data_IF_884281313655
#
_entry.id   IF_884281313655
#
_cell.length_a   1.000
_cell.length_b   1.000
_cell.length_c   1.000
_cell.angle_alpha   90.00
_cell.angle_beta   90.00
_cell.angle_gamma   90.00
#
_symmetry.space_group_name_H-M   'P 1'
#
loop_
_entity.id
_entity.type
_entity.pdbx_description
1 polymer ?
#
# COMPACT_ATOMS: atom_id res chain seq x y z
N UNK A 1 16.39 -10.54 29.76
CA UNK A 1 16.19 -11.39 28.41
C UNK A 1 15.79 -10.51 27.43
N UNK A 2 16.62 -9.87 26.14
CA UNK A 2 16.23 -9.50 25.49
C UNK A 2 15.47 -10.18 24.27
N UNK A 3 14.29 -9.69 23.91
CA UNK A 3 13.57 -10.48 23.29
C UNK A 3 13.92 -10.28 22.05
N UNK A 4 13.97 -11.36 20.61
CA UNK A 4 14.95 -11.91 19.90
C UNK A 4 14.10 -10.84 18.81
N UNK A 5 14.73 -10.58 18.24
CA UNK A 5 14.26 -9.67 17.22
C UNK A 5 13.59 -10.49 15.53
N UNK A 6 12.48 -10.34 15.30
CA UNK A 6 11.82 -10.70 14.37
C UNK A 6 12.93 -11.10 12.90
N UNK A 7 12.50 -12.43 12.72
CA UNK A 7 13.07 -12.73 11.30
C UNK A 7 13.31 -12.07 9.82
N UNK A 8 11.96 -12.12 9.83
CA UNK A 8 11.47 -10.73 9.11
C UNK A 8 10.60 -10.07 9.35
N UNK A 9 10.67 -9.01 8.56
CA UNK A 9 9.37 -7.75 8.53
C UNK A 9 8.78 -7.75 7.23
N UNK A 10 7.52 -7.89 7.36
CA UNK A 10 6.90 -8.21 5.58
C UNK A 10 5.87 -7.40 5.08
N UNK A 11 5.90 -6.18 4.57
CA UNK A 11 4.81 -5.12 4.74
C UNK A 11 4.02 -5.49 3.33
N UNK A 12 2.93 -5.54 3.31
CA UNK A 12 2.01 -6.04 1.61
C UNK A 12 0.73 -4.53 1.38
N UNK A 13 0.94 -3.79 0.40
CA UNK A 13 0.07 -2.35 0.04
C UNK A 13 -0.90 -3.25 -0.86
N UNK A 14 -2.48 -3.75 -0.40
CA UNK A 14 -3.24 -4.09 -0.75
C UNK A 14 -3.79 -3.05 -2.33
N UNK A 15 -4.25 -3.70 -3.30
CA UNK A 15 -4.76 -2.61 -4.26
C UNK A 15 -4.92 -3.15 -6.00
N UNK A 16 -6.45 -2.89 -6.39
CA UNK A 16 -6.25 -3.51 -7.84
C UNK A 16 -5.21 -3.08 -8.61
N UNK A 17 -4.42 -1.50 -8.38
CA UNK A 17 -3.18 -1.14 -9.31
C UNK A 17 -4.00 -0.79 -11.02
N UNK A 18 -4.85 -0.17 -10.78
CA UNK A 18 -5.31 -0.57 -12.66
C UNK A 18 -5.54 1.13 -13.30
N UNK A 19 -4.73 1.44 -13.98
CA UNK A 19 -3.05 1.12 -13.89
C UNK A 19 -2.70 0.84 -11.76
N UNK A 20 -1.40 0.53 -12.02
CA UNK A 20 -0.07 1.11 -10.87
C UNK A 20 0.68 2.64 -11.19
N UNK A 21 0.50 3.46 -9.92
CA UNK A 21 0.94 4.92 -10.65
C UNK A 21 2.07 5.29 -9.02
N UNK A 22 2.34 6.22 -9.17
CA UNK A 22 3.80 7.34 -8.31
C UNK A 22 3.24 6.81 -6.92
N UNK A 23 1.76 7.30 -6.83
CA UNK A 23 1.17 7.33 -5.30
C UNK A 23 1.39 6.25 -4.45
N UNK A 24 1.38 5.13 -5.25
CA UNK A 24 1.57 3.33 -4.67
C UNK A 24 2.53 3.34 -4.35
N UNK A 25 3.58 3.55 -5.80
CA UNK A 25 4.98 3.31 -4.99
C UNK A 25 5.46 4.41 -3.68
N UNK A 26 4.91 5.89 -4.26
CA UNK A 26 5.30 6.20 -2.78
C UNK A 26 5.11 5.42 -1.53
N UNK A 27 3.82 5.27 -1.84
CA UNK A 27 3.39 4.43 -0.03
C UNK A 27 3.81 3.58 -0.14
N UNK A 28 4.44 2.68 -0.48
CA UNK A 28 5.51 1.48 -0.80
C UNK A 28 6.92 2.07 0.11
N UNK A 29 7.70 2.88 -0.87
CA UNK A 29 8.71 3.52 -0.66
C UNK A 29 8.58 4.44 0.99
N UNK A 30 7.58 5.05 1.21
CA UNK A 30 7.97 5.40 2.73
C UNK A 30 7.71 4.21 3.62
N UNK A 31 7.15 3.64 3.44
CA UNK A 31 7.16 2.53 4.79
C UNK A 31 8.50 1.43 4.56
N UNK A 32 9.03 1.57 3.19
CA UNK A 32 10.35 0.78 3.22
C UNK A 32 11.51 1.92 3.67
N UNK A 33 11.93 3.01 3.64
CA UNK A 33 12.10 3.84 4.10
C UNK A 33 11.96 3.79 6.15
N UNK A 34 11.29 3.85 6.11
CA UNK A 34 10.72 3.62 7.67
C UNK A 34 11.03 2.32 8.30
N UNK A 35 10.95 1.61 7.79
CA UNK A 35 11.37 0.37 8.13
C UNK A 35 12.61 0.08 8.10
N UNK A 36 13.32 0.30 7.27
CA UNK A 36 14.91 -0.17 7.18
C UNK A 36 15.64 0.37 8.02
N UNK A 37 15.79 1.32 8.24
CA UNK A 37 16.87 1.78 10.02
C UNK A 37 16.66 0.75 10.81
N UNK A 38 15.40 0.39 11.08
CA UNK A 38 14.71 -0.64 12.27
C UNK A 38 15.40 -2.09 11.83
N UNK A 39 15.66 -2.41 11.08
CA UNK A 39 16.01 -3.46 10.49
C UNK A 39 18.04 -3.50 10.16
N UNK A 40 18.50 -2.75 9.76
CA UNK A 40 19.99 -2.11 10.11
C UNK A 40 20.76 -2.75 11.13
N UNK A 41 22.02 -3.26 10.35
CA UNK A 41 22.38 -4.47 11.71
C UNK A 41 21.93 -5.25 12.55
N UNK A 42 20.60 -5.84 12.55
CA UNK A 42 19.73 -6.94 12.77
C UNK A 42 20.02 -7.83 11.67
N UNK A 43 19.90 -9.10 12.39
CA UNK A 43 19.45 -10.30 11.03
C UNK A 43 18.43 -10.74 10.81
N UNK A 44 17.68 -9.44 10.12
CA UNK A 44 15.88 -9.51 10.23
C UNK A 44 15.91 -8.85 8.23
N UNK A 45 14.98 -9.52 7.49
CA UNK A 45 15.07 -9.47 6.33
C UNK A 45 13.71 -8.25 5.93
N UNK A 46 14.03 -7.34 5.42
CA UNK A 46 12.81 -6.68 5.25
C UNK A 46 12.35 -6.59 3.64
N UNK A 47 10.89 -6.83 3.90
CA UNK A 47 10.08 -7.29 2.56
C UNK A 47 9.20 -6.19 2.33
N UNK A 48 8.99 -5.31 1.22
CA UNK A 48 7.76 -4.14 1.15
C UNK A 48 7.02 -4.57 -0.23
N UNK A 49 6.12 -5.08 -0.31
CA UNK A 49 5.36 -5.70 -1.95
C UNK A 49 4.45 -5.28 -1.88
N UNK A 50 3.45 -4.85 -3.32
CA UNK A 50 2.54 -5.07 -3.96
C UNK A 50 1.26 -5.89 -3.74
N UNK A 51 0.58 -5.88 -3.29
CA UNK A 51 -0.09 -7.00 -3.33
C UNK A 51 -1.50 -6.70 -4.35
N UNK A 52 -1.53 -7.08 -5.34
CA UNK A 52 -2.77 -7.25 -6.37
C UNK A 52 -3.80 -7.95 -6.42
N UNK A 53 -4.69 -7.34 -6.22
CA UNK A 53 -5.84 -8.27 -6.02
C UNK A 53 -6.44 -9.05 -7.27
N UNK A 54 -7.23 -10.05 -7.72
CA UNK A 54 -7.09 -10.65 -8.55
C UNK A 54 -8.40 -9.97 -9.10
N UNK A 55 -9.52 -9.58 -8.48
CA UNK A 55 -10.76 -8.78 -8.57
C UNK A 55 -11.26 -7.95 -7.75
N UNK A 56 -11.76 -6.56 -7.66
CA UNK A 56 -11.71 -5.82 -6.77
C UNK A 56 -13.78 -6.30 -6.63
N UNK A 57 -14.18 -6.97 -5.54
CA UNK A 57 -15.80 -7.16 -5.38
C UNK A 57 -16.54 -6.40 -5.59
N UNK A 58 -15.76 -5.12 -5.62
CA UNK A 58 -16.95 -3.83 -5.74
C UNK A 58 -16.67 -3.69 -7.10
N UNK A 59 -15.72 -3.75 -8.42
CA UNK A 59 -15.42 -3.39 -9.34
C UNK A 59 -15.61 -4.39 -10.43
N UNK A 60 -16.92 -3.96 -11.43
CA UNK A 60 -17.27 -4.48 -12.71
C UNK A 60 -16.23 -4.81 -13.92
N UNK A 61 -15.47 -4.08 -14.35
CA UNK A 61 -14.39 -3.61 -14.94
C UNK A 61 -12.86 -3.63 -14.21
N UNK A 62 -12.08 -4.55 -14.91
CA UNK A 62 -11.23 -4.46 -13.85
C UNK A 62 -9.95 -5.15 -15.61
N UNK A 63 -9.02 -4.59 -15.87
CA UNK A 63 -7.66 -5.26 -16.30
C UNK A 63 -7.57 -6.26 -16.66
N UNK A 64 -7.25 -7.15 -17.33
CA UNK A 64 -6.80 -8.64 -17.44
C UNK A 64 -5.40 -8.88 -16.12
N UNK A 65 -5.36 -9.75 -15.55
CA UNK A 65 -4.50 -9.69 -14.62
C UNK A 65 -2.62 -9.83 -15.05
N UNK A 66 -2.82 -10.17 -16.64
CA UNK A 66 -1.23 -10.40 -17.21
C UNK A 66 -0.84 -8.52 -17.67
N UNK A 67 -1.48 -8.13 -17.38
CA UNK A 67 -1.65 -6.71 -18.06
C UNK A 67 -1.10 -5.96 -16.57
N UNK A 68 -2.06 -6.07 -15.36
CA UNK A 68 -2.06 -5.83 -14.38
C UNK A 68 -0.56 -5.88 -13.36
N UNK A 69 0.05 -6.92 -13.97
CA UNK A 69 0.79 -7.53 -13.68
C UNK A 69 2.23 -6.88 -14.12
N UNK A 70 2.29 -6.94 -15.29
CA UNK A 70 3.10 -6.72 -16.09
C UNK A 70 3.37 -4.82 -15.75
N UNK A 71 2.32 -3.73 -15.52
CA UNK A 71 2.54 -2.65 -15.41
C UNK A 71 2.87 -2.67 -13.86
N UNK A 72 3.12 -3.59 -12.96
CA UNK A 72 3.04 -3.57 -12.00
C UNK A 72 4.96 -3.80 -11.44
N UNK A 73 5.26 -5.04 -12.51
CA UNK A 73 6.78 -5.38 -12.92
C UNK A 73 7.62 -4.07 -13.07
N UNK A 74 7.06 -3.26 -14.01
CA UNK A 74 7.43 -2.15 -14.95
C UNK A 74 7.78 -1.23 -13.64
N UNK A 75 6.98 -1.21 -12.81
CA UNK A 75 6.49 -0.17 -11.99
C UNK A 75 7.89 0.07 -10.82
N UNK A 76 8.10 -1.08 -10.21
CA UNK A 76 9.06 -1.36 -8.91
C UNK A 76 10.34 -1.70 -9.94
N UNK A 77 10.58 -2.03 -11.10
CA UNK A 77 12.17 -2.54 -11.60
C UNK A 77 13.35 -1.74 -11.02
N UNK A 78 13.21 -0.32 -10.60
CA UNK A 78 14.27 0.35 -10.16
C UNK A 78 14.50 0.92 -8.78
N UNK A 79 13.06 -0.48 -7.95
CA UNK A 79 12.81 0.45 -6.68
C UNK A 79 13.34 -1.24 -5.84
N UNK A 80 13.03 -1.19 -5.03
CA UNK A 80 13.41 -2.00 -3.51
C UNK A 80 12.51 -2.91 -3.81
N UNK A 81 10.55 -2.48 -3.76
CA UNK A 81 9.49 -3.08 -3.70
C UNK A 81 9.56 -3.70 -4.81
N UNK A 82 9.14 -5.28 -4.08
CA UNK A 82 8.82 -6.48 -5.16
C UNK A 82 6.84 -6.55 -5.04
N UNK A 83 6.89 -7.35 -6.02
CA UNK A 83 5.30 -7.68 -6.50
C UNK A 83 4.71 -9.11 -5.82
N UNK A 84 3.57 -9.33 -4.61
CA UNK A 84 3.39 -10.43 -4.27
C UNK A 84 1.97 -10.95 -5.14
N UNK A 85 2.47 -12.51 -6.04
CA UNK A 85 1.33 -12.71 -6.85
C UNK A 85 0.00 -13.62 -6.54
N UNK A 86 0.03 -13.62 -4.84
CA UNK A 86 -0.68 -14.20 -4.25
C UNK A 86 -2.22 -14.54 -4.59
N UNK A 87 -2.77 -13.14 -4.88
CA UNK A 87 -4.32 -12.66 -5.18
C UNK A 87 -4.31 -13.04 -6.46
N UNK A 88 -3.27 -12.66 -7.29
CA UNK A 88 -3.84 -12.10 -8.98
C UNK A 88 -4.50 -13.03 -9.65
N UNK A 89 -4.07 -14.37 -9.49
CA UNK A 89 -4.45 -15.60 -10.44
C UNK A 89 -5.26 -15.99 -9.46
N UNK A 90 -5.65 -16.32 -8.09
CA UNK A 90 -6.78 -16.95 -7.66
C UNK A 90 -8.66 -16.47 -8.18
N UNK A 91 -9.09 -17.02 -8.82
CA UNK A 91 -11.00 -17.11 -9.12
C UNK A 91 -11.25 -16.02 -8.00
N UNK A 92 -11.96 -14.74 -8.29
CA UNK A 92 -12.67 -14.41 -7.71
C UNK A 92 -14.00 -15.12 -7.12
N UNK A 93 -14.82 -14.93 -5.78
CA UNK A 93 -14.02 -13.73 -4.89
C UNK A 93 -12.80 -13.81 -4.10
N UNK A 94 -11.59 -12.91 -4.03
CA UNK A 94 -10.66 -13.08 -3.05
C UNK A 94 -10.72 -11.90 -2.17
N UNK A 95 -10.72 -12.25 -0.86
CA UNK A 95 -11.12 -11.36 0.79
C UNK A 95 -9.79 -10.96 1.18
N UNK A 96 -9.32 -10.05 1.52
CA UNK A 96 -8.60 -9.79 2.37
C UNK A 96 -7.91 -10.45 3.63
N UNK A 97 -9.12 -11.08 4.27
CA UNK A 97 -9.21 -12.04 5.46
C UNK A 97 -8.17 -13.19 4.52
N UNK A 98 -8.72 -13.78 3.67
CA UNK A 98 -8.21 -15.24 3.23
C UNK A 98 -6.43 -15.27 2.89
N UNK A 99 -6.41 -14.10 2.47
CA UNK A 99 -5.22 -13.43 2.22
C UNK A 99 -4.06 -13.28 3.41
N UNK A 100 -4.63 -12.11 3.74
CA UNK A 100 -3.39 -12.32 5.36
C UNK A 100 -3.66 -13.24 6.18
N UNK A 101 -4.58 -15.02 6.43
CA UNK A 101 -4.44 -15.80 6.53
C UNK A 101 -3.66 -16.68 6.29
N UNK A 102 -3.45 -16.28 4.62
CA UNK A 102 -2.54 -17.24 3.91
C UNK A 102 -0.89 -16.82 4.85
N UNK A 103 -0.65 -15.41 4.13
CA UNK A 103 0.56 -14.71 4.52
C UNK A 103 0.40 -15.02 5.62
N UNK A 104 -0.25 -15.47 6.85
CA UNK A 104 0.48 -15.80 8.24
C UNK A 104 0.81 -17.14 8.45
N UNK A 105 0.18 -18.04 7.95
CA UNK A 105 0.68 -19.33 7.53
C UNK A 105 1.92 -19.81 7.12
N UNK A 106 2.24 -19.06 6.17
CA UNK A 106 3.27 -19.03 5.53
C UNK A 106 4.39 -18.52 6.04
N UNK A 107 3.95 -17.35 6.94
CA UNK A 107 5.23 -16.54 7.48
C UNK A 107 4.81 -16.46 9.15
N UNK A 108 4.91 -17.77 9.85
CA UNK A 108 4.39 -17.47 11.43
C UNK A 108 4.78 -16.83 12.49
N UNK A 109 6.44 -16.68 12.30
CA UNK A 109 7.65 -16.26 12.72
C UNK A 109 7.48 -14.53 12.70
N UNK A 110 7.11 -14.27 11.33
CA UNK A 110 7.45 -12.89 10.84
C UNK A 110 6.24 -11.73 11.45
N UNK A 111 6.89 -10.10 11.14
CA UNK A 111 6.31 -9.45 11.84
C UNK A 111 5.46 -9.03 10.11
N UNK A 112 4.16 -8.97 9.72
CA UNK A 112 3.54 -9.19 9.09
C UNK A 112 2.45 -7.59 8.98
N UNK A 113 2.52 -6.89 8.21
CA UNK A 113 2.10 -5.18 8.15
C UNK A 113 1.00 -5.37 6.80
N UNK A 114 -0.28 -4.64 6.56
CA UNK A 114 -1.06 -4.68 5.72
C UNK A 114 -0.87 -3.06 5.75
N UNK A 115 -0.49 -2.38 4.63
CA UNK A 115 -0.68 -0.99 4.12
C UNK A 115 -1.97 -1.19 3.23
N UNK A 116 -2.82 -0.01 3.63
CA UNK A 116 -3.72 0.91 3.37
C UNK A 116 -4.24 2.19 3.01
N UNK A 117 -4.97 3.37 2.40
CA UNK A 117 -5.41 4.14 2.71
C UNK A 117 -6.57 4.38 3.84
N UNK A 118 -6.54 5.44 4.59
CA UNK A 118 -7.82 6.09 5.42
C UNK A 118 -9.22 5.14 5.07
N UNK A 119 -9.75 6.25 3.79
CA UNK A 119 -10.64 5.47 3.02
C UNK A 119 -11.39 3.96 3.36
N UNK A 120 -10.06 3.11 3.02
CA UNK A 120 -10.26 1.78 3.32
C UNK A 120 -10.53 1.27 4.53
N UNK A 121 -9.87 1.82 5.40
CA UNK A 121 -9.76 1.60 6.74
C UNK A 121 -10.78 2.11 7.27
N UNK A 122 -11.61 2.93 7.35
CA UNK A 122 -12.90 3.58 7.96
C UNK A 122 -14.12 2.81 7.22
N UNK A 123 -13.60 2.03 6.48
CA UNK A 123 -14.98 1.17 5.82
C UNK A 123 -14.74 -0.41 6.09
N UNK A 124 -13.68 -0.98 7.21
CA UNK A 124 -13.35 -1.98 7.35
C UNK A 124 -14.14 -3.18 8.43
N UNK A 125 -15.34 -2.52 8.65
CA UNK A 125 -16.72 -2.90 9.11
C UNK A 125 -17.41 -3.48 8.01
N UNK A 126 -17.12 -2.96 6.90
CA UNK A 126 -18.05 -3.53 5.36
C UNK A 126 -16.85 -4.67 5.25
N UNK A 127 -16.07 -5.03 4.95
CA UNK A 127 -15.13 -6.13 4.57
C UNK A 127 -15.40 -7.41 5.32
N UNK A 128 -15.34 -8.58 4.33
CA UNK A 128 -15.24 -9.94 4.72
C UNK A 128 -14.70 -10.25 6.07
N UNK A 129 -15.17 -9.77 7.30
CA UNK A 129 -14.11 -10.32 8.48
C UNK A 129 -13.24 -9.44 8.14
N UNK A 130 -13.32 -8.04 8.23
CA UNK A 130 -12.25 -6.89 8.04
C UNK A 130 -11.70 -6.58 9.15
N UNK A 131 -12.57 -6.25 10.54
CA UNK A 131 -12.12 -6.11 11.64
C UNK A 131 -11.13 -7.25 12.67
N UNK A 132 -11.16 -8.23 11.63
CA UNK A 132 -10.53 -9.50 12.15
C UNK A 132 -9.23 -9.60 11.42
N UNK A 133 -8.80 -8.62 10.50
CA UNK A 133 -7.66 -8.42 9.89
C UNK A 133 -6.37 -8.37 11.12
N UNK A 134 -6.42 -7.56 11.99
CA UNK A 134 -5.84 -7.20 13.20
C UNK A 134 -5.75 -8.67 13.91
N UNK A 135 -5.89 -9.86 13.40
CA UNK A 135 -5.75 -11.23 14.59
C UNK A 135 -4.32 -11.69 13.34
N UNK A 136 -4.43 -11.05 12.41
CA UNK A 136 -3.12 -11.80 11.73
C UNK A 136 -2.06 -11.01 11.47
N UNK A 137 -2.14 -9.52 11.07
CA UNK A 137 -1.46 -8.36 10.91
C UNK A 137 -1.05 -7.47 11.65
N UNK A 138 -0.11 -6.02 11.25
CA UNK A 138 -0.23 -5.00 11.85
C UNK A 138 -1.02 -4.42 10.59
N UNK A 139 -1.55 -3.04 10.72
CA UNK A 139 -2.33 -2.43 10.03
C UNK A 139 -1.40 -0.76 9.84
N UNK A 140 -0.91 -0.65 8.67
CA UNK A 140 -0.27 0.81 8.55
C UNK A 140 -1.29 1.84 7.48
N UNK A 141 -2.07 2.74 8.26
CA UNK A 141 -3.14 3.39 7.70
C UNK A 141 -2.27 4.91 7.02
N UNK A 142 -2.48 4.88 6.01
CA UNK A 142 -1.88 6.44 5.14
C UNK A 142 -2.96 7.13 5.06
N UNK A 143 -3.18 8.41 5.46
CA UNK A 143 -3.92 9.76 5.67
C UNK A 143 -3.87 10.40 4.30
N UNK A 144 -5.05 10.30 3.75
CA UNK A 144 -4.79 11.09 1.91
C UNK A 144 -5.72 12.17 2.48
N UNK A 145 -5.57 12.62 3.28
CA UNK A 145 -6.70 14.06 3.43
C UNK A 145 -5.77 15.18 3.58
N UNK A 146 -4.70 15.08 4.16
CA UNK A 146 -3.52 16.15 4.28
C UNK A 146 -3.66 17.02 3.30
N UNK A 147 -4.18 18.43 3.07
CA UNK A 147 -3.89 19.51 2.04
C UNK A 147 -2.70 20.29 2.85
N UNK A 148 -1.62 19.35 1.98
CA UNK A 148 -0.15 19.69 1.53
C UNK A 148 -0.29 20.45 0.72
N UNK A 149 -1.04 22.07 0.91
CA UNK A 149 -0.49 23.03 -0.15
C UNK A 149 1.06 23.90 -0.23
N UNK A 150 1.85 22.83 -0.29
CA UNK A 150 3.37 23.21 -0.70
C UNK A 150 4.18 22.55 -1.11
N UNK A 151 4.24 21.82 -2.34
CA UNK A 151 5.26 21.35 -3.02
C UNK A 151 5.19 21.19 -4.61
N UNK A 152 5.32 22.73 -4.93
CA UNK A 152 5.67 22.67 -6.23
C UNK A 152 7.46 22.46 -6.40
N UNK A 153 7.98 21.26 -6.08
CA UNK A 153 8.87 20.09 -6.81
C UNK A 153 8.78 19.41 -7.80
N UNK A 154 9.09 20.11 -8.34
CA UNK A 154 9.40 18.86 -10.09
C UNK A 154 9.97 17.90 -9.51
N UNK A 155 9.39 16.70 -9.45
CA UNK A 155 10.21 15.28 -9.02
C UNK A 155 10.69 14.79 -10.39
N UNK A 156 11.40 15.39 -11.17
CA UNK A 156 12.02 14.82 -12.84
C UNK A 156 13.75 15.30 -12.55
N UNK A 157 14.20 15.57 -11.80
CA UNK A 157 15.66 15.62 -11.33
C UNK A 157 15.80 14.24 -11.10
N UNK A 158 16.81 13.58 -11.57
CA UNK A 158 17.22 12.09 -11.13
C UNK A 158 18.36 12.50 -10.27
N UNK A 159 19.19 13.56 -10.05
CA UNK A 159 20.50 14.28 -9.76
C UNK A 159 19.78 14.89 -8.04
N UNK A 160 18.65 15.01 -7.80
CA UNK A 160 18.20 15.69 -6.92
C UNK A 160 18.47 14.62 -5.31
N UNK A 161 19.39 14.87 -4.67
CA UNK A 161 19.45 13.82 -3.40
C UNK A 161 18.22 14.50 -2.91
N UNK A 162 17.50 13.11 -2.50
CA UNK A 162 16.29 13.03 -1.88
C UNK A 162 17.00 14.01 -0.83
N UNK A 163 15.90 14.68 -0.57
CA UNK A 163 15.95 15.17 1.32
C UNK A 163 15.35 14.48 1.83
N UNK A 164 16.02 13.96 3.19
CA UNK A 164 15.64 13.16 4.32
C UNK A 164 14.33 13.66 4.41
N UNK A 165 13.72 12.90 4.63
CA UNK A 165 12.16 12.90 4.55
C UNK A 165 11.99 13.32 6.23
N UNK A 166 11.38 14.95 6.44
CA UNK A 166 11.26 15.13 8.03
C UNK A 166 10.60 14.41 8.36
N UNK A 167 10.97 13.30 9.00
CA UNK A 167 10.42 12.40 10.22
C UNK A 167 9.61 13.27 10.84
N UNK A 168 9.87 14.33 11.17
CA UNK A 168 9.48 14.87 12.32
C UNK A 168 7.93 15.95 12.40
N UNK A 169 6.95 16.29 11.05
CA UNK A 169 5.97 16.35 10.97
C UNK A 169 5.07 15.56 11.83
N UNK A 170 4.87 15.41 12.60
CA UNK A 170 3.87 14.54 13.76
C UNK A 170 2.13 15.31 13.36
N UNK A 171 1.49 14.76 13.02
CA UNK A 171 0.41 15.20 13.72
C UNK A 171 0.04 16.00 14.63
N UNK A 172 -0.71 17.68 15.59
CA UNK A 172 -1.42 17.41 16.22
C UNK A 172 -2.09 16.33 16.80
N UNK A 173 -2.08 16.34 18.29
CA UNK A 173 -2.58 15.16 18.61
C UNK A 173 -4.28 15.52 18.74
N UNK A 174 -4.79 16.50 18.50
CA UNK A 174 -6.26 17.06 17.87
C UNK A 174 -6.26 16.24 16.36
N UNK A 175 -5.79 16.44 15.48
CA UNK A 175 -5.60 15.81 14.43
C UNK A 175 -5.63 14.22 14.19
N UNK A 176 -4.45 13.82 14.84
CA UNK A 176 -4.41 11.98 15.27
C UNK A 176 -5.72 11.97 15.97
N UNK A 177 -6.38 12.58 16.74
CA UNK A 177 -7.34 12.24 17.62
C UNK A 177 -8.95 11.89 16.73
N UNK A 178 -8.84 12.73 15.75
CA UNK A 178 -10.14 13.18 14.24
C UNK A 178 -10.00 11.52 13.76
N UNK A 179 -8.18 11.63 13.40
CA UNK A 179 -8.59 10.28 12.43
C UNK A 179 -8.77 8.76 13.05
N UNK A 180 -8.29 8.65 14.50
CA UNK A 180 -8.61 7.78 14.87
C UNK A 180 -10.26 7.46 15.63
N UNK A 181 -10.72 8.27 15.87
CA UNK A 181 -12.28 8.12 15.64
C UNK A 181 -12.92 7.91 14.64
N UNK A 182 -12.32 8.17 13.21
CA UNK A 182 -12.99 7.81 11.28
C UNK A 182 -12.69 6.36 11.77
N UNK A 183 -11.97 5.23 12.56
CA UNK A 183 -11.89 3.62 12.72
C UNK A 183 -12.86 3.13 12.94
N UNK A 184 -13.50 1.87 12.95
CA UNK A 184 -14.70 1.43 13.43
C UNK A 184 -14.28 1.37 14.79
N UNK A 185 -15.82 0.89 15.33
CA UNK A 185 -15.23 0.96 16.92
C UNK A 185 -14.35 -0.02 17.23
N UNK A 186 -14.21 -1.15 17.41
CA UNK A 186 -12.87 -1.80 18.07
C UNK A 186 -11.61 -1.96 17.94
N UNK A 187 -11.35 -0.90 16.63
CA UNK A 187 -9.80 -0.73 16.17
C UNK A 187 -9.08 0.65 16.86
N UNK A 188 -9.50 1.70 17.52
CA UNK A 188 -8.81 2.64 18.13
C UNK A 188 -8.28 2.70 18.89
N UNK A 189 -8.55 1.37 20.01
CA UNK A 189 -7.45 0.91 20.77
C UNK A 189 -6.59 -0.03 20.62
N UNK A 190 -6.24 -0.39 19.25
CA UNK A 190 -5.33 -0.61 18.82
C UNK A 190 -3.77 0.65 18.24
N UNK A 191 -4.50 1.49 18.22
CA UNK A 191 -3.95 2.35 17.37
C UNK A 191 -2.78 2.62 18.35
N UNK A 192 -0.77 2.84 17.75
CA UNK A 192 0.26 2.88 18.37
C UNK A 192 1.11 4.61 17.83
N UNK A 193 1.64 5.02 19.08
CA UNK A 193 2.51 5.89 18.23
C UNK A 193 3.19 6.19 17.80
N UNK A 194 4.17 5.28 17.44
CA UNK A 194 5.15 4.86 16.76
C UNK A 194 5.11 3.38 16.12
N UNK A 195 6.12 3.98 14.60
CA UNK A 195 6.06 2.54 13.60
C UNK A 195 7.44 1.64 14.78
N UNK A 196 7.79 2.10 15.89
CA UNK A 196 8.81 1.17 16.69
C UNK A 196 7.67 0.31 17.60
N UNK A 197 6.87 0.87 17.97
CA UNK A 197 5.92 0.32 18.97
C UNK A 197 5.13 -0.69 17.84
N UNK A 198 4.79 -0.20 16.79
CA UNK A 198 3.96 -1.29 15.66
C UNK A 198 4.73 -2.35 15.74
N UNK A 199 6.23 -2.77 15.51
CA UNK A 199 7.11 -3.57 15.07
C UNK A 199 7.57 -4.26 16.37
N UNK A 200 7.43 -3.59 17.80
CA UNK A 200 8.08 -4.35 18.85
C UNK A 200 6.69 -5.13 19.56
N UNK A 201 5.39 -4.83 19.25
CA UNK A 201 4.41 -5.89 19.41
C UNK A 201 5.21 -7.23 19.46
N UNK A 202 5.90 -7.93 19.51
CA UNK A 202 6.85 -9.31 18.87
C UNK A 202 6.02 -10.09 18.56
N UNK A 203 5.92 -11.01 17.85
CA UNK A 203 6.28 -12.49 17.36
C UNK A 203 5.83 -13.17 18.50
N UNK A 204 6.38 -13.23 19.73
CA UNK A 204 5.99 -14.02 20.48
C UNK A 204 4.77 -14.09 21.03
N UNK A 205 4.01 -12.81 20.88
CA UNK A 205 2.56 -12.69 21.13
C UNK A 205 1.76 -13.32 20.18
N UNK A 206 2.36 -13.54 18.43
CA UNK A 206 1.61 -13.89 17.64
C UNK A 206 1.79 -15.41 16.95
N UNK A 207 3.11 -15.92 17.54
CA UNK A 207 3.57 -17.08 16.88
C UNK A 207 3.19 -18.51 17.88
N UNK A 208 3.91 -17.91 19.07
CA UNK A 208 4.07 -19.02 20.07
C UNK A 208 2.73 -19.50 20.94
N UNK A 209 1.45 -19.06 20.40
CA UNK A 209 0.45 -19.26 21.01
C UNK A 209 -0.63 -20.29 19.68
N UNK A 210 0.09 -20.10 18.78
CA UNK A 210 -0.74 -21.17 17.57
C UNK A 210 -0.39 -22.51 17.07
N UNK A 211 1.36 -22.68 17.75
CA UNK A 211 2.05 -24.11 17.41
C UNK A 211 1.18 -25.16 18.03
N UNK A 212 0.40 -24.47 19.31
CA UNK A 212 -0.24 -25.41 20.06
C UNK A 212 -1.95 -25.83 19.59
N UNK A 213 -2.67 -24.96 19.32
CA UNK A 213 -3.81 -25.09 19.11
C UNK A 213 -4.22 -24.47 17.40
N UNK A 214 -4.42 -25.80 16.60
CA UNK A 214 -5.29 -25.66 15.50
C UNK A 214 -5.78 -24.34 14.88
N UNK A 215 -6.25 -23.32 15.43
CA UNK A 215 -6.53 -21.97 14.99
C UNK A 215 -5.74 -20.73 14.86
N UNK A 216 -5.84 -20.03 13.80
CA UNK A 216 -4.57 -19.12 13.49
C UNK A 216 -4.93 -17.72 14.45
N UNK A 217 -5.83 -17.75 15.63
CA UNK A 217 -6.44 -16.99 15.93
C UNK A 217 -5.22 -16.10 17.41
N UNK A 218 -4.39 -15.26 17.29
CA UNK A 218 -3.80 -15.13 17.94
C UNK A 218 -4.58 -14.09 19.35
N UNK A 219 -4.68 -14.08 20.54
CA UNK A 219 -5.09 -13.60 21.78
C UNK A 219 -4.68 -12.14 21.61
N UNK A 220 -3.63 -11.51 21.07
CA UNK A 220 -3.69 -10.21 21.12
C UNK A 220 -3.41 -9.61 19.33
N UNK A 221 -4.13 -8.74 19.42
CA UNK A 221 -4.53 -8.03 18.12
C UNK A 221 -3.44 -7.15 17.40
N UNK A 222 -3.44 -7.34 16.57
CA UNK A 222 -2.73 -6.45 15.83
C UNK A 222 -2.21 -5.04 16.14
N UNK A 223 -1.49 -4.21 15.94
CA UNK A 223 -1.12 -2.98 16.13
C UNK A 223 -1.99 -2.17 14.76
N UNK A 224 -2.29 -0.84 14.78
CA UNK A 224 -2.65 -0.02 13.87
C UNK A 224 -1.94 2.00 14.10
N UNK A 225 -0.88 1.84 12.83
CA UNK A 225 -0.02 3.31 12.80
C UNK A 225 -0.39 4.22 11.79
N UNK A 226 -1.13 5.17 12.29
CA UNK A 226 -1.46 6.16 11.12
C UNK A 226 -0.30 7.11 10.42
N UNK A 227 0.19 6.79 9.72
CA UNK A 227 0.46 7.53 8.67
C UNK A 227 -0.14 8.96 8.20
N UNK A 228 0.80 10.01 8.25
CA UNK A 228 0.09 11.29 8.05
C UNK A 228 0.98 11.88 6.68
N UNK A 229 1.69 11.78 7.40
CA UNK A 229 3.04 11.64 5.71
C UNK A 229 2.03 12.48 4.18
N UNK A 230 2.65 13.13 3.77
CA UNK A 230 1.63 13.80 2.43
C UNK A 230 1.97 12.64 1.27
N UNK A 231 0.77 12.02 0.71
CA UNK A 231 1.20 11.32 -0.32
C UNK A 231 0.38 11.85 -1.80
N UNK A 232 1.21 12.04 -2.89
CA UNK A 232 0.53 12.58 -4.01
C UNK A 232 -0.86 11.97 -4.46
N UNK A 233 -1.97 13.42 -4.50
CA UNK A 233 -3.08 12.82 -5.20
C UNK A 233 -3.39 12.67 -6.41
N UNK A 234 -3.16 11.59 -6.64
CA UNK A 234 -3.70 10.80 -7.85
C UNK A 234 -4.51 9.43 -7.78
N UNK A 235 -5.41 9.21 -8.71
CA UNK A 235 -6.19 7.76 -8.26
C UNK A 235 -6.01 7.05 -10.01
N UNK A 236 -6.25 6.02 -9.92
CA UNK A 236 -6.30 5.03 -10.91
C UNK A 236 -7.09 5.92 -12.24
N UNK A 237 -8.46 5.98 -11.38
CA UNK A 237 -9.76 6.62 -12.31
C UNK A 237 -9.50 7.36 -13.07
N UNK A 238 -8.51 8.53 -12.43
CA UNK A 238 -8.31 9.90 -12.55
C UNK A 238 -7.50 9.64 -14.04
N UNK A 239 -6.44 8.81 -14.03
CA UNK A 239 -5.55 8.60 -14.92
C UNK A 239 -6.30 7.34 -16.21
N UNK A 240 -7.13 6.38 -15.70
CA UNK A 240 -7.94 5.95 -17.04
C UNK A 240 -8.69 7.15 -17.61
N UNK A 241 -9.07 8.33 -17.32
CA UNK A 241 -10.36 9.08 -17.94
C UNK A 241 -9.36 10.16 -18.37
N UNK A 242 -8.01 10.37 -18.11
CA UNK A 242 -6.51 10.95 -18.68
C UNK A 242 -6.58 10.19 -20.23
N UNK A 243 -6.00 8.79 -19.71
CA UNK A 243 -5.77 8.19 -21.05
C UNK A 243 -7.27 7.54 -22.01
N UNK A 244 -8.48 7.76 -22.05
CA UNK A 244 -9.51 7.92 -23.02
C UNK A 244 -9.37 9.01 -23.34
N UNK A 245 -8.96 10.55 -22.84
CA UNK A 245 -9.19 11.39 -23.50
C UNK A 245 -7.90 11.90 -24.13
N UNK A 246 -6.54 10.69 -24.11
CA UNK A 246 -5.85 10.81 -25.06
C UNK A 246 -6.03 9.47 -26.52
N UNK A 247 -6.55 8.96 -26.38
CA UNK A 247 -7.20 8.32 -27.46
C UNK A 247 -8.44 9.06 -28.10
N UNK A 248 -9.19 9.43 -27.88
CA UNK A 248 -10.29 10.13 -28.30
C UNK A 248 -10.60 11.51 -28.51
N UNK A 249 -9.33 11.97 -28.19
CA UNK A 249 -9.16 13.84 -28.96
C UNK A 249 -8.67 13.95 -30.36
N UNK A 250 -9.43 15.01 -31.08
CA UNK A 250 -8.98 14.77 -32.07
C UNK A 250 -7.32 15.88 -31.77
N UNK A 251 -6.49 15.57 -32.83
CA UNK A 251 -4.99 16.63 -32.55
C UNK A 251 -5.62 17.99 -32.68
N UNK A 252 -5.72 18.13 -31.58
CA UNK A 252 -5.70 20.00 -31.18
C UNK A 252 -4.38 19.98 -30.23
N UNK A 253 -3.11 20.45 -30.69
CA UNK A 253 -2.19 20.58 -30.30
C UNK A 253 -1.81 21.34 -28.53
N UNK A 254 -2.69 21.88 -28.30
CA UNK A 254 -2.94 22.69 -27.10
C UNK A 254 -3.36 21.83 -25.72
N UNK A 255 -4.24 21.13 -26.32
CA UNK A 255 -4.95 19.50 -25.47
C UNK A 255 -4.31 18.90 -25.29
N UNK A 256 -3.42 18.15 -26.04
CA UNK A 256 -2.56 16.98 -25.68
C UNK A 256 -1.27 17.27 -25.06
N UNK A 257 -0.87 18.49 -24.75
CA UNK A 257 0.19 18.33 -24.17
C UNK A 257 0.24 18.78 -22.59
N UNK A 258 -1.36 18.99 -22.16
CA UNK A 258 -1.45 18.94 -20.54
C UNK A 258 -1.80 17.19 -20.28
N UNK A 259 -2.39 16.90 -21.11
CA UNK A 259 -2.78 15.12 -20.73
C UNK A 259 -1.25 14.20 -20.40
N UNK A 260 -0.43 14.55 -21.85
CA UNK A 260 0.71 13.87 -21.86
C UNK A 260 1.65 14.19 -20.71
N UNK A 261 1.62 15.57 -19.97
CA UNK A 261 2.38 16.17 -18.98
C UNK A 261 1.60 15.51 -17.61
N UNK A 262 0.30 15.57 -17.17
CA UNK A 262 -0.50 14.46 -16.24
C UNK A 262 0.34 13.30 -16.20
N UNK A 263 0.02 12.44 -17.23
CA UNK A 263 0.58 10.71 -17.05
C UNK A 263 1.95 10.44 -16.94
N UNK A 264 2.40 11.46 -17.59
CA UNK A 264 4.27 11.47 -17.57
C UNK A 264 4.50 11.67 -15.75
N UNK A 265 3.78 12.44 -15.59
CA UNK A 265 4.28 13.23 -13.91
C UNK A 265 3.55 11.31 -12.56
N UNK A 266 2.46 10.73 -13.36
CA UNK A 266 2.23 10.08 -11.92
C UNK A 266 2.28 8.18 -12.72
N UNK A 267 2.36 8.20 -13.80
CA UNK A 267 2.83 6.82 -14.48
C UNK A 267 4.52 6.85 -14.43
N UNK A 268 5.07 5.79 -14.06
CA UNK A 268 6.58 5.31 -14.42
C UNK A 268 6.31 5.43 -16.37
N UNK A 269 7.30 5.65 -16.86
CA UNK A 269 8.21 5.66 -17.99
C UNK A 269 7.48 4.54 -18.93
N UNK A 270 8.05 3.23 -18.37
CA UNK A 270 7.69 2.40 -18.97
C UNK A 270 6.69 1.59 -18.92
N UNK A 271 5.73 1.80 -17.67
CA UNK A 271 4.44 1.81 -17.45
C UNK A 271 3.28 2.23 -18.81
N UNK A 272 3.76 3.85 -18.96
CA UNK A 272 2.97 4.36 -19.53
C UNK A 272 3.32 3.88 -21.30
N UNK A 273 4.39 3.82 -21.55
CA UNK A 273 4.64 3.18 -22.98
C UNK A 273 4.11 1.90 -22.96
N UNK A 274 3.93 0.84 -22.01
CA UNK A 274 3.65 -0.50 -21.79
C UNK A 274 1.87 -0.26 -21.97
N UNK A 275 1.35 0.59 -21.41
CA UNK A 275 0.00 1.30 -21.29
C UNK A 275 -0.26 1.47 -23.15
N UNK A 276 0.33 2.04 -24.02
CA UNK A 276 -0.24 3.08 -25.34
C UNK A 276 0.21 1.65 -26.31
N UNK A 277 1.45 1.09 -26.11
CA UNK A 277 1.98 -0.12 -27.12
C UNK A 277 0.50 -1.14 -26.77
N UNK A 278 0.05 -1.48 -25.75
CA UNK A 278 -0.58 -2.55 -25.97
C UNK A 278 -2.72 -1.87 -25.96
N UNK A 279 -2.71 -0.37 -26.22
CA UNK A 279 -3.90 -0.10 -26.08
C UNK A 279 -4.57 0.00 -25.54
N UNK A 280 -4.30 0.01 -23.99
CA UNK A 280 -5.44 -0.56 -23.12
C UNK A 280 -5.75 0.71 -22.24
N UNK A 281 -7.05 0.80 -21.97
CA UNK A 281 -8.15 1.56 -21.70
C UNK A 281 -8.09 3.12 -22.86
N UNK A 282 -8.07 2.33 -23.83
CA UNK A 282 -8.86 3.25 -25.18
C UNK A 282 -10.49 2.51 -25.07
N UNK A 283 -10.94 3.49 -25.61
CA UNK A 283 -12.78 3.24 -25.99
C UNK A 283 -12.45 2.01 -27.14
N UNK A 284 -12.91 0.56 -26.48
CA UNK A 284 -13.65 -0.26 -27.93
C UNK A 284 -14.44 0.17 -29.13
#
# INVERSE_FOLDING_TARGET
MTKPFPTAIRAYLGGSFNPVHSAHIEMAMQVYHSLAPLTAGQNCELQVSLLPNARSPFKSQSLAPKHRLAMLKLAVQDTPIRVDELEIWQPPPVYTIDSVRTLRQRHPQDVLIFIMGMDSARSLDKWKQGLQLTDYVHLWVFDRSADNASSNANPTDPNLPHKPFDNNKTLSDKQRALLINELPNSLPAQVVDSISELVATSIDSLAAQNLANKGLKTLRKGRIYIDSRPVQKVSSTKIRNQLLTYYTAPIIKDGLLNHCEYLSKHLHPAVYNYIVQHKLYSAD
#
